data_IF_981475757217
#
_entry.id   IF_981475757217
#
_cell.length_a   1.000
_cell.length_b   1.000
_cell.length_c   1.000
_cell.angle_alpha   90.00
_cell.angle_beta   90.00
_cell.angle_gamma   90.00
#
_symmetry.space_group_name_H-M   'P 1'
#
loop_
_entity.id
_entity.type
_entity.pdbx_description
1 polymer ?
#
# COMPACT_ATOMS: atom_id res chain seq x y z
N UNK A 1 -24.77 -2.01 10.87
CA UNK A 1 -23.84 -2.92 9.88
C UNK A 1 -23.55 -3.19 8.20
N UNK A 2 -25.17 -3.00 8.59
CA UNK A 2 -25.12 -3.34 6.47
C UNK A 2 -24.85 -1.72 5.49
N UNK A 3 -25.19 -0.77 6.35
CA UNK A 3 -25.24 0.75 5.64
C UNK A 3 -23.42 1.02 5.33
N UNK A 4 -22.83 0.44 5.96
CA UNK A 4 -21.00 0.84 6.07
C UNK A 4 -20.75 0.06 4.80
N UNK A 5 -21.35 -1.54 4.63
CA UNK A 5 -20.64 -2.24 3.38
C UNK A 5 -21.27 -1.05 2.26
N UNK A 6 -22.31 -1.11 1.88
CA UNK A 6 -22.62 -0.13 1.18
C UNK A 6 -22.23 1.18 0.14
N UNK A 7 -21.70 1.67 1.30
CA UNK A 7 -20.79 2.59 1.14
C UNK A 7 -19.03 2.62 0.72
N UNK A 8 -18.87 1.83 1.20
CA UNK A 8 -17.29 1.04 0.59
C UNK A 8 -17.16 0.50 -1.01
N UNK A 9 -18.44 -0.31 -1.04
CA UNK A 9 -18.94 -0.92 -2.34
C UNK A 9 -19.10 0.51 -3.32
N UNK A 10 -19.72 1.02 -3.26
CA UNK A 10 -20.46 2.54 -4.11
C UNK A 10 -18.59 3.31 -4.07
N UNK A 11 -17.95 3.55 -3.52
CA UNK A 11 -16.95 4.02 -3.43
C UNK A 11 -16.22 3.80 -4.44
N UNK A 12 -15.91 1.95 -4.21
CA UNK A 12 -15.02 1.15 -5.08
C UNK A 12 -14.97 1.32 -6.41
N UNK A 13 -17.03 1.38 -6.92
CA UNK A 13 -17.74 1.50 -8.21
C UNK A 13 -17.30 2.55 -8.52
N UNK A 14 -17.59 3.93 -7.98
CA UNK A 14 -16.88 5.11 -8.60
C UNK A 14 -15.70 5.23 -8.87
N UNK A 15 -14.40 4.44 -7.96
CA UNK A 15 -12.97 4.26 -8.73
C UNK A 15 -13.06 3.80 -9.89
N UNK A 16 -13.64 2.65 -10.32
CA UNK A 16 -13.49 1.53 -11.43
C UNK A 16 -14.40 2.36 -12.00
N UNK A 17 -15.17 2.52 -11.94
CA UNK A 17 -15.74 3.79 -13.40
C UNK A 17 -14.29 5.10 -13.71
N UNK A 18 -13.82 5.75 -12.84
CA UNK A 18 -12.80 6.54 -13.30
C UNK A 18 -11.57 5.82 -13.84
N UNK A 19 -11.32 4.93 -13.47
CA UNK A 19 -9.87 3.60 -14.14
C UNK A 19 -10.10 3.61 -15.58
N UNK A 20 -11.57 3.36 -15.57
CA UNK A 20 -12.33 3.03 -17.16
C UNK A 20 -12.17 4.14 -17.87
N UNK A 21 -12.11 5.05 -17.51
CA UNK A 21 -12.39 6.39 -18.03
C UNK A 21 -10.69 7.13 -18.01
N UNK A 22 -9.81 6.03 -17.76
CA UNK A 22 -8.50 6.81 -17.87
C UNK A 22 -7.63 5.88 -19.39
N UNK A 23 -7.01 6.76 -19.83
CA UNK A 23 -6.26 5.96 -21.35
C UNK A 23 -5.15 5.32 -20.23
N UNK A 24 -5.76 3.16 -20.58
CA UNK A 24 -4.67 2.60 -20.09
C UNK A 24 -3.54 2.07 -20.66
N UNK A 25 -3.52 3.05 -21.87
CA UNK A 25 -1.88 2.54 -22.75
C UNK A 25 -1.26 3.92 -22.10
N UNK A 26 -1.68 4.64 -21.81
CA UNK A 26 -0.75 5.63 -21.22
C UNK A 26 -0.40 5.46 -19.75
N UNK A 27 -1.58 4.59 -18.87
CA UNK A 27 -1.09 3.59 -17.51
C UNK A 27 0.00 2.43 -17.67
N UNK A 28 -0.19 1.56 -18.80
CA UNK A 28 1.04 1.22 -19.05
C UNK A 28 2.36 1.34 -19.61
N UNK A 29 2.45 2.47 -20.12
CA UNK A 29 3.82 3.52 -20.37
C UNK A 29 4.24 4.30 -18.98
N UNK A 30 3.13 4.86 -18.44
CA UNK A 30 3.41 5.27 -16.89
C UNK A 30 4.35 4.89 -16.08
N UNK A 31 3.51 3.63 -15.83
CA UNK A 31 3.79 2.66 -14.67
C UNK A 31 4.76 0.97 -15.07
N UNK A 32 5.28 1.45 -16.53
CA UNK A 32 6.08 0.14 -16.89
C UNK A 32 5.40 -0.93 -16.95
N UNK A 33 3.70 -1.14 -16.80
CA UNK A 33 3.34 -2.27 -16.43
C UNK A 33 3.17 -3.24 -17.45
N UNK A 34 3.20 -4.24 -16.74
CA UNK A 34 2.60 -5.67 -18.08
C UNK A 34 1.57 -6.03 -18.36
N UNK A 35 1.15 -5.86 -19.65
CA UNK A 35 0.05 -5.85 -19.95
C UNK A 35 -0.17 -6.91 -21.46
N UNK A 36 -1.56 -7.25 -21.53
CA UNK A 36 -2.17 -8.17 -22.33
C UNK A 36 -3.29 -7.52 -23.44
N UNK A 37 -4.29 -7.87 -23.91
CA UNK A 37 -5.18 -7.85 -24.73
C UNK A 37 -6.29 -7.65 -23.60
N UNK A 38 -6.69 -8.12 -22.35
CA UNK A 38 -7.21 -8.34 -21.23
C UNK A 38 -7.01 -7.26 -20.29
N UNK A 39 -5.74 -7.38 -19.92
CA UNK A 39 -5.43 -6.94 -18.73
C UNK A 39 -4.51 -6.68 -18.42
N UNK A 40 -4.12 -5.20 -17.49
CA UNK A 40 -3.08 -5.01 -17.27
C UNK A 40 -2.70 -5.50 -15.77
N UNK A 41 -1.45 -5.54 -15.30
CA UNK A 41 -0.72 -6.45 -14.17
C UNK A 41 0.13 -5.11 -13.39
N UNK A 42 -0.52 -5.08 -12.34
CA UNK A 42 0.50 -4.42 -10.96
C UNK A 42 1.20 -4.97 -9.79
N UNK A 43 2.75 -5.13 -9.53
CA UNK A 43 3.37 -5.53 -8.53
C UNK A 43 2.54 -4.73 -7.24
N UNK A 44 2.65 -5.05 -5.97
CA UNK A 44 2.09 -4.71 -4.95
C UNK A 44 2.44 -5.90 -3.96
N UNK A 45 2.99 -4.98 -3.00
CA UNK A 45 3.86 -5.89 -2.25
C UNK A 45 4.13 -7.48 -2.48
N UNK A 46 4.83 -7.30 -3.39
CA UNK A 46 5.57 -8.61 -4.56
C UNK A 46 4.42 -9.69 -4.83
N UNK A 47 3.27 -9.07 -4.88
CA UNK A 47 2.21 -9.66 -5.08
C UNK A 47 1.66 -9.04 -6.55
N UNK A 48 1.63 -10.46 -8.09
CA UNK A 48 1.16 -9.56 -8.74
C UNK A 48 -0.36 -9.52 -9.39
N UNK A 49 -1.19 -8.03 -9.01
CA UNK A 49 -2.23 -8.33 -9.31
C UNK A 49 -2.79 -7.95 -10.50
N UNK A 50 -4.20 -8.55 -11.00
CA UNK A 50 -4.73 -8.38 -12.29
C UNK A 50 -5.73 -7.22 -12.51
N UNK A 51 -5.94 -6.61 -13.50
CA UNK A 51 -6.74 -5.62 -13.70
C UNK A 51 -7.50 -5.59 -14.55
N UNK A 52 -8.38 -6.21 -15.05
CA UNK A 52 -9.35 -6.10 -15.98
C UNK A 52 -9.77 -5.03 -16.84
N UNK A 53 -9.29 -4.89 -18.45
CA UNK A 53 -9.33 -3.45 -19.00
C UNK A 53 -10.78 -3.39 -19.30
N UNK A 54 -11.73 -4.26 -19.45
CA UNK A 54 -12.79 -3.90 -19.93
C UNK A 54 -14.09 -3.42 -18.93
N UNK A 55 -13.86 -3.84 -17.77
CA UNK A 55 -14.63 -3.85 -16.19
C UNK A 55 -13.77 -3.14 -15.19
N UNK A 56 -12.48 -2.64 -15.30
CA UNK A 56 -11.45 -2.18 -14.33
C UNK A 56 -11.57 -3.35 -12.90
N UNK A 57 -11.46 -4.38 -12.91
CA UNK A 57 -11.91 -5.29 -11.31
C UNK A 57 -10.51 -5.81 -11.40
N UNK A 58 -10.44 -5.43 -10.20
CA UNK A 58 -8.81 -6.12 -9.57
C UNK A 58 -8.88 -7.40 -8.97
N UNK A 59 -7.99 -8.41 -9.02
CA UNK A 59 -8.07 -9.41 -8.46
C UNK A 59 -6.32 -9.92 -8.23
N UNK A 60 -6.40 -10.59 -7.36
CA UNK A 60 -5.71 -11.45 -6.99
C UNK A 60 -5.62 -13.03 -7.07
N UNK A 61 -5.16 -13.82 -8.01
CA UNK A 61 -5.19 -15.16 -7.93
C UNK A 61 -6.98 -15.70 -8.32
N UNK A 62 -7.16 -14.54 -9.08
CA UNK A 62 -8.84 -14.51 -9.09
C UNK A 62 -9.75 -14.17 -8.03
N UNK A 63 -8.72 -13.81 -6.79
CA UNK A 63 -9.78 -13.18 -5.95
C UNK A 63 -10.20 -11.60 -5.56
N UNK A 64 -11.12 -11.26 -5.53
CA UNK A 64 -10.93 -9.88 -4.88
C UNK A 64 -9.94 -9.63 -4.17
N UNK A 65 -9.04 -8.37 -3.83
CA UNK A 65 -8.28 -8.12 -2.81
C UNK A 65 -9.40 -7.34 -1.52
N UNK A 66 -8.65 -7.14 -0.87
CA UNK A 66 -9.73 -6.25 0.38
C UNK A 66 -9.64 -4.42 -0.21
N UNK A 67 -10.63 -3.74 0.63
CA UNK A 67 -11.08 -2.56 0.37
C UNK A 67 -9.63 -1.33 0.25
N UNK A 68 -8.47 -1.69 1.05
CA UNK A 68 -7.52 -0.51 1.20
C UNK A 68 -6.15 -1.35 0.21
N UNK A 69 -6.22 -2.35 -0.45
CA UNK A 69 -5.36 -2.56 -1.81
C UNK A 69 -6.41 -2.16 -2.83
N UNK A 70 -7.82 -2.64 -3.22
CA UNK A 70 -7.94 -1.92 -4.57
C UNK A 70 -7.94 -0.38 -4.84
N UNK A 71 -7.94 0.54 -3.13
CA UNK A 71 -8.16 1.98 -3.52
C UNK A 71 -6.52 2.31 -3.42
N UNK A 72 -6.08 1.84 -3.03
CA UNK A 72 -4.45 2.41 -3.28
C UNK A 72 -3.92 2.13 -4.34
N UNK A 73 -4.04 1.03 -5.05
CA UNK A 73 -3.96 0.80 -6.72
C UNK A 73 -4.92 1.74 -7.49
N UNK A 74 -6.05 2.31 -7.41
CA UNK A 74 -6.86 3.62 -8.64
C UNK A 74 -6.23 4.43 -7.84
N UNK A 75 -6.39 5.09 -6.53
CA UNK A 75 -5.39 6.44 -6.18
C UNK A 75 -4.10 6.65 -6.93
N UNK A 76 -3.51 5.47 -6.53
CA UNK A 76 -2.35 5.74 -7.36
C UNK A 76 -2.18 5.99 -8.70
N UNK A 77 -3.07 4.99 -9.39
CA UNK A 77 -3.14 5.40 -11.08
C UNK A 77 -3.50 6.76 -11.34
N UNK A 78 -4.79 7.77 -10.49
CA UNK A 78 -4.88 8.83 -10.97
C UNK A 78 -4.23 9.75 -10.25
N UNK A 79 -3.52 9.50 -9.01
CA UNK A 79 -2.43 10.82 -8.66
C UNK A 79 -0.91 10.63 -8.85
N UNK A 80 -0.22 9.80 -8.98
CA UNK A 80 1.11 9.45 -9.24
C UNK A 80 1.49 10.69 -10.54
N UNK A 81 2.43 10.80 -9.97
CA UNK A 81 3.47 12.06 -10.84
C UNK A 81 3.78 11.18 -12.34
N UNK A 82 4.04 12.09 -13.35
CA UNK A 82 3.97 11.17 -14.73
C UNK A 82 5.38 10.23 -14.71
N UNK A 83 6.75 10.33 -13.86
CA UNK A 83 7.16 9.64 -14.00
C UNK A 83 7.95 8.78 -12.24
N UNK A 84 6.71 7.95 -11.94
CA UNK A 84 7.19 7.39 -10.70
C UNK A 84 8.20 7.05 -10.34
N UNK A 85 8.91 7.50 -9.60
CA UNK A 85 10.21 6.77 -9.46
C UNK A 85 10.70 7.04 -7.77
N UNK A 86 11.48 5.95 -7.48
CA UNK A 86 11.51 5.80 -6.05
C UNK A 86 13.08 6.87 -5.92
N UNK A 87 12.99 7.76 -4.89
CA UNK A 87 14.16 8.46 -4.79
C UNK A 87 15.56 7.84 -3.96
N UNK A 88 15.00 6.80 -3.53
CA UNK A 88 16.02 6.05 -2.45
C UNK A 88 16.38 6.49 -1.29
N UNK A 89 15.73 7.72 -0.82
CA UNK A 89 15.67 8.63 0.22
C UNK A 89 14.43 8.18 1.46
N UNK A 90 14.46 7.67 2.03
CA UNK A 90 13.43 7.31 3.25
C UNK A 90 13.23 8.53 4.21
N UNK A 91 12.15 8.96 4.29
CA UNK A 91 11.66 10.29 4.83
C UNK A 91 10.42 9.64 6.40
N UNK A 92 10.38 10.13 7.36
CA UNK A 92 9.31 10.28 8.01
C UNK A 92 8.02 10.57 7.51
N UNK A 93 6.98 10.06 7.94
CA UNK A 93 5.47 10.23 7.35
C UNK A 93 5.21 11.99 7.63
N UNK A 94 5.88 12.37 8.87
CA UNK A 94 5.26 14.03 9.16
C UNK A 94 6.24 14.68 8.19
N UNK A 95 7.38 14.20 7.42
CA UNK A 95 7.99 15.25 6.47
C UNK A 95 7.92 15.74 5.09
N UNK A 96 6.46 14.43 4.66
CA UNK A 96 5.91 14.39 3.26
C UNK A 96 5.31 15.63 3.33
N UNK A 97 5.03 15.71 2.12
CA UNK A 97 4.41 17.68 2.21
C UNK A 97 3.01 17.62 1.86
N UNK A 98 2.42 17.71 3.04
CA UNK A 98 0.48 18.44 3.18
C UNK A 98 0.15 17.37 3.64
N UNK A 99 1.32 16.41 4.61
CA UNK A 99 0.17 15.30 5.06
C UNK A 99 0.00 15.42 6.61
N UNK A 100 0.13 16.79 7.11
CA UNK A 100 0.15 17.65 8.30
C UNK A 100 -1.46 17.13 8.73
N UNK A 101 -2.79 17.51 8.07
CA UNK A 101 -3.79 17.10 8.55
C UNK A 101 -4.25 15.60 8.44
N UNK A 102 -3.30 14.67 8.61
CA UNK A 102 -3.60 13.23 8.13
C UNK A 102 -2.74 13.02 9.67
N UNK A 103 -1.66 13.41 10.21
CA UNK A 103 -0.94 13.12 11.32
C UNK A 103 -1.39 12.39 12.45
N UNK A 104 -2.78 13.21 13.00
CA UNK A 104 -3.26 12.29 13.98
C UNK A 104 -4.12 11.25 13.59
N UNK A 105 -4.68 10.86 12.48
CA UNK A 105 -5.00 9.77 11.38
C UNK A 105 -4.13 8.59 11.71
N UNK A 106 -2.68 8.82 10.76
CA UNK A 106 -2.24 8.04 10.77
C UNK A 106 -1.25 7.62 12.19
N UNK A 107 -1.28 8.12 12.98
CA UNK A 107 -0.41 7.69 14.71
C UNK A 107 -1.81 6.74 15.22
N UNK A 108 -3.34 7.18 15.07
CA UNK A 108 -4.12 6.35 15.61
C UNK A 108 -4.43 4.63 15.01
N UNK A 109 -4.19 4.79 13.32
CA UNK A 109 -4.78 4.03 12.54
C UNK A 109 -3.75 3.03 12.19
N UNK A 110 -2.16 3.56 11.68
CA UNK A 110 -1.33 2.63 11.89
C UNK A 110 -0.25 2.29 12.70
N UNK A 111 0.29 3.48 13.57
CA UNK A 111 1.12 3.32 14.76
C UNK A 111 0.68 2.58 15.87
N UNK A 112 -0.52 3.22 16.12
CA UNK A 112 -0.86 2.59 17.72
C UNK A 112 -1.46 1.29 17.16
N UNK A 113 -1.80 0.75 15.95
CA UNK A 113 -2.67 -0.42 15.35
C UNK A 113 -1.01 -1.65 14.88
N UNK A 114 0.16 -0.88 14.65
CA UNK A 114 1.45 -2.09 14.88
C UNK A 114 2.23 -2.23 16.39
N UNK A 115 1.58 -0.64 17.09
CA UNK A 115 1.92 -0.89 18.80
C UNK A 115 0.74 -2.43 19.30
N UNK A 116 -0.50 -2.64 18.88
CA UNK A 116 -1.04 -3.32 19.76
C UNK A 116 -0.62 -4.71 19.10
N UNK A 117 -0.40 -4.46 18.05
CA UNK A 117 -0.61 -6.27 17.15
C UNK A 117 0.67 -6.90 17.45
N UNK A 118 1.89 -6.12 17.71
CA UNK A 118 3.41 -6.55 17.48
C UNK A 118 4.30 -6.59 18.65
N UNK A 119 3.29 -5.54 19.78
CA UNK A 119 4.15 -5.29 20.96
C UNK A 119 4.51 -6.45 21.83
N UNK A 120 6.24 -7.24 22.27
CA UNK A 120 6.22 -8.34 22.60
C UNK A 120 6.37 -9.54 21.33
N UNK A 121 6.13 -9.06 20.40
CA UNK A 121 5.60 -10.16 19.26
C UNK A 121 6.82 -10.24 17.90
N UNK A 122 8.04 -9.68 18.20
CA UNK A 122 8.89 -8.91 17.11
C UNK A 122 9.53 -9.92 15.75
N UNK A 123 9.01 -11.48 16.40
CA UNK A 123 9.45 -12.55 15.41
C UNK A 123 8.13 -12.30 14.56
N UNK A 124 7.19 -12.33 14.81
CA UNK A 124 5.78 -12.49 13.94
C UNK A 124 5.81 -11.25 13.17
N UNK A 125 6.61 -9.66 13.73
CA UNK A 125 6.42 -8.60 12.86
C UNK A 125 7.20 -8.76 11.64
N UNK A 126 8.79 -9.55 12.27
CA UNK A 126 9.57 -9.87 10.98
C UNK A 126 9.19 -10.74 10.03
N UNK A 127 8.71 -11.82 10.29
CA UNK A 127 8.05 -12.81 9.24
C UNK A 127 6.70 -11.97 8.48
N UNK A 128 6.00 -11.02 9.04
CA UNK A 128 5.29 -10.02 8.23
C UNK A 128 5.73 -9.61 7.08
N UNK A 129 6.57 -8.73 7.44
CA UNK A 129 7.14 -8.23 6.16
C UNK A 129 8.08 -8.65 5.41
N UNK A 130 8.58 -10.09 6.24
CA UNK A 130 9.01 -11.07 5.12
C UNK A 130 8.12 -11.49 3.88
N UNK A 131 7.38 -11.78 4.68
CA UNK A 131 6.04 -12.26 3.63
C UNK A 131 5.77 -10.95 2.44
N UNK A 132 5.49 -10.09 3.04
CA UNK A 132 5.54 -8.50 2.11
C UNK A 132 6.56 -8.25 1.20
N UNK A 133 7.33 -9.23 0.85
CA UNK A 133 8.82 -9.28 0.24
C UNK A 133 9.38 -7.85 1.10
N UNK A 134 9.48 -7.69 1.99
CA UNK A 134 10.85 -7.10 2.91
C UNK A 134 11.96 -6.95 2.64
N UNK A 135 12.81 -6.10 2.64
CA UNK A 135 13.94 -6.21 2.85
C UNK A 135 14.48 -5.71 4.22
N UNK A 136 15.57 -6.62 5.71
CA UNK A 136 15.71 -5.97 6.62
C UNK A 136 16.59 -4.80 6.60
N UNK A 137 16.43 -4.14 7.20
CA UNK A 137 17.57 -2.72 8.01
C UNK A 137 17.83 -2.58 9.05
N UNK A 138 19.11 -2.46 9.39
CA UNK A 138 19.38 -2.56 10.90
C UNK A 138 19.17 -1.57 11.86
N UNK A 139 18.05 -0.64 11.58
CA UNK A 139 17.45 0.18 12.91
C UNK A 139 16.09 -0.57 13.25
N UNK A 140 16.37 -0.47 14.37
CA UNK A 140 15.16 -0.99 15.75
C UNK A 140 15.41 -2.44 15.81
N UNK A 141 14.69 -2.91 16.16
CA UNK A 141 14.54 -4.24 16.69
C UNK A 141 13.77 -4.81 15.93
N UNK A 142 13.03 -4.71 14.95
CA UNK A 142 12.07 -5.28 13.52
C UNK A 142 12.76 -3.52 12.58
N UNK A 143 13.28 -3.58 11.91
CA UNK A 143 13.65 -2.87 10.70
C UNK A 143 13.31 -3.29 9.04
N UNK A 144 12.86 -2.63 8.55
CA UNK A 144 12.20 -3.78 6.84
C UNK A 144 12.03 -2.15 6.02
N UNK A 145 12.76 -2.48 4.96
CA UNK A 145 12.08 -1.93 3.48
C UNK A 145 11.08 -2.77 2.97
N UNK A 146 10.11 -1.97 2.82
CA UNK A 146 9.07 -3.21 2.03
C UNK A 146 8.46 -2.43 0.56
N UNK A 147 8.74 -3.58 -0.78
CA UNK A 147 7.75 -2.70 -1.82
C UNK A 147 7.07 -2.29 -1.91
N UNK A 148 6.45 -1.59 -1.41
CA UNK A 148 4.64 -1.36 -2.05
C UNK A 148 4.50 -1.31 -3.69
N UNK A 149 5.19 -0.60 -4.22
CA UNK A 149 4.89 -0.69 -5.76
C UNK A 149 6.75 -0.61 -6.24
N UNK A 150 7.17 -0.92 -7.48
CA UNK A 150 7.96 -0.68 -8.29
C UNK A 150 8.83 0.34 -7.86
N UNK A 151 7.63 1.22 -7.73
CA UNK A 151 8.51 2.81 -7.49
C UNK A 151 8.07 3.54 -6.56
N UNK A 152 7.99 2.85 -5.35
CA UNK A 152 7.48 3.23 -4.48
C UNK A 152 7.97 2.26 -2.90
N UNK A 153 8.48 2.78 -2.19
CA UNK A 153 9.16 1.86 -0.69
C UNK A 153 8.24 2.03 0.29
N UNK A 154 8.40 1.99 1.42
CA UNK A 154 7.93 2.27 2.86
C UNK A 154 8.86 1.32 3.89
N UNK A 155 9.93 2.24 4.53
CA UNK A 155 10.10 1.56 5.64
C UNK A 155 9.54 1.42 6.84
N UNK A 156 9.36 0.22 7.45
CA UNK A 156 8.90 0.00 8.85
C UNK A 156 10.13 -0.04 10.05
N UNK A 157 10.07 0.70 10.83
CA UNK A 157 10.63 0.90 12.23
C UNK A 157 10.30 0.37 13.39
N UNK A 158 10.90 -0.04 13.98
CA UNK A 158 9.82 -0.83 15.47
C UNK A 158 10.60 -0.83 16.37
N UNK A 159 10.50 -0.63 17.39
CA UNK A 159 11.33 -0.90 18.83
C UNK A 159 10.69 -1.47 19.78
N UNK A 160 10.62 -2.49 20.15
CA UNK A 160 9.29 -3.22 21.19
C UNK A 160 9.70 -2.21 22.40
N UNK A 161 8.57 -2.93 23.25
CA UNK A 161 8.40 -2.31 24.86
C UNK A 161 9.70 -2.90 25.40
N UNK A 162 9.78 -2.10 26.48
CA UNK A 162 11.20 -1.81 27.44
C UNK A 162 10.50 -1.84 29.32
N UNK A 163 11.40 -1.94 29.97
CA UNK A 163 10.37 -1.39 30.98
C UNK A 163 10.12 0.00 31.42
N UNK A 164 10.79 0.86 30.53
CA UNK A 164 10.66 2.29 30.66
C UNK A 164 9.63 2.75 29.79
N UNK A 165 9.85 2.05 28.07
CA UNK A 165 8.71 2.97 27.56
C UNK A 165 7.72 1.60 26.86
N UNK A 166 6.92 2.23 25.50
CA UNK A 166 6.08 1.36 24.92
C UNK A 166 6.65 1.14 23.67
N UNK A 167 5.69 0.03 23.13
CA UNK A 167 6.44 -0.01 21.64
C UNK A 167 6.60 1.30 20.86
N UNK A 168 7.22 1.60 19.89
CA UNK A 168 7.59 2.63 18.85
C UNK A 168 7.47 1.75 17.65
#
# INVERSE_FOLDING_TARGET
MKADRSNYEQVIENWRQKFLDMDQDALIRKFNLEADEEALYITYFSRKLRIDRRDGRITDQGVRPGFDTVMNIYNTFYYAAEHPAASGNLVAFRQVKRVYPFEAAYRRTIISRLQEIFSGKIAELKKACEILGGTPLPQGDAGYVLPVFPFLNIAVLFWDKDEEFDAQ
#
